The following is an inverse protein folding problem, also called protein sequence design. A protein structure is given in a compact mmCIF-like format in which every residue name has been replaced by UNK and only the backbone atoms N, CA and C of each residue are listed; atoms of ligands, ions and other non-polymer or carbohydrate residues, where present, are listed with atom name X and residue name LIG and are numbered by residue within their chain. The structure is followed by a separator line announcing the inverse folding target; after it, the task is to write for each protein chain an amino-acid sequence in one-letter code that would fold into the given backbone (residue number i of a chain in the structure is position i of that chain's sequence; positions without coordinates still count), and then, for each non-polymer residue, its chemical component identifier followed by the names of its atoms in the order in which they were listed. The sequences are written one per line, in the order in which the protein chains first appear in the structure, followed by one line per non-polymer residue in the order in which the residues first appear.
data_IF_954289140438
#
_entry.id   IF_954289140438
#
_cell.length_a   1.000
_cell.length_b   1.000
_cell.length_c   1.000
_cell.angle_alpha   90.00
_cell.angle_beta   90.00
_cell.angle_gamma   90.00
#
_symmetry.space_group_name_H-M   'P 1'
#
loop_
_entity.id
_entity.type
_entity.pdbx_description
1 polymer ?
#
# COMPACT_ATOMS: atom_id res chain seq x y z
N UNK A 1 26.83 13.89 35.66
CA UNK A 1 25.42 13.67 34.68
C UNK A 1 24.62 14.09 35.31
N UNK A 2 23.54 15.18 34.90
CA UNK A 2 22.26 15.54 36.03
C UNK A 2 21.35 14.65 35.40
N UNK A 3 20.65 13.99 36.42
CA UNK A 3 19.86 12.35 36.09
C UNK A 3 18.46 13.23 35.68
N UNK A 4 17.69 13.60 34.66
CA UNK A 4 16.24 14.30 34.73
C UNK A 4 15.00 12.98 35.36
N UNK A 5 13.86 14.02 35.67
CA UNK A 5 12.98 13.09 35.96
C UNK A 5 11.54 13.62 34.99
N UNK A 6 11.25 13.07 33.74
CA UNK A 6 10.78 13.86 32.79
C UNK A 6 9.70 13.04 32.08
N UNK A 7 8.23 13.40 31.68
CA UNK A 7 7.11 12.45 31.03
C UNK A 7 6.99 13.21 30.02
N UNK A 8 7.23 12.54 28.93
CA UNK A 8 6.60 13.31 27.63
C UNK A 8 5.41 13.09 26.98
N UNK A 9 4.88 13.25 26.53
CA UNK A 9 3.54 12.89 25.98
C UNK A 9 3.42 13.29 24.57
N UNK A 10 2.51 12.65 24.08
CA UNK A 10 2.66 12.90 22.52
C UNK A 10 1.22 12.58 22.05
N UNK A 11 0.30 13.11 21.53
CA UNK A 11 -0.89 12.81 20.93
C UNK A 11 -0.84 12.87 19.57
N UNK A 12 -1.64 11.93 18.62
CA UNK A 12 -1.27 12.54 17.13
C UNK A 12 -2.89 11.57 16.59
N UNK A 13 -3.20 13.06 16.01
CA UNK A 13 -4.70 12.56 15.57
C UNK A 13 -4.73 12.46 13.85
N UNK A 14 -4.61 11.01 13.44
CA UNK A 14 -4.45 10.98 11.98
C UNK A 14 -5.76 10.35 11.62
N UNK A 15 -6.12 9.85 10.28
CA UNK A 15 -6.74 9.23 9.11
C UNK A 15 -6.07 8.67 8.36
N UNK A 16 -6.36 7.12 8.04
CA UNK A 16 -6.06 6.74 6.94
C UNK A 16 -6.55 7.13 5.53
N UNK A 17 -5.52 7.18 4.59
CA UNK A 17 -5.80 7.88 3.27
C UNK A 17 -5.34 6.21 2.46
N UNK A 18 -5.02 4.87 2.77
CA UNK A 18 -5.17 3.89 1.71
C UNK A 18 -5.82 2.85 3.26
N UNK A 19 -6.31 1.63 2.61
CA UNK A 19 -6.92 0.49 3.06
C UNK A 19 -5.84 0.12 4.11
N UNK A 20 -6.59 -0.42 5.26
CA UNK A 20 -5.66 -1.30 6.30
C UNK A 20 -6.27 -2.37 6.63
N UNK A 21 -4.83 -2.98 7.58
CA UNK A 21 -5.14 -4.46 7.87
C UNK A 21 -4.31 -4.90 8.85
N UNK A 22 -5.08 -4.78 10.39
CA UNK A 22 -4.55 -5.01 11.68
C UNK A 22 -4.89 -6.47 11.76
N UNK A 23 -4.63 -8.09 11.76
CA UNK A 23 -5.06 -8.94 12.12
C UNK A 23 -5.42 -9.17 13.44
N UNK A 24 -6.28 -9.58 14.26
CA UNK A 24 -5.90 -10.35 15.60
C UNK A 24 -5.62 -11.67 16.30
N UNK A 25 -4.70 -12.14 15.33
CA UNK A 25 -3.56 -13.23 14.88
C UNK A 25 -4.63 -14.29 15.25
N UNK A 26 -5.76 -14.89 15.18
CA UNK A 26 -6.47 -16.24 15.13
C UNK A 26 -6.59 -16.59 13.82
N UNK A 27 -7.15 -15.87 12.69
CA UNK A 27 -7.79 -16.23 11.58
C UNK A 27 -7.01 -15.77 10.40
N UNK A 28 -5.84 -16.37 10.07
CA UNK A 28 -5.08 -15.93 9.02
C UNK A 28 -5.79 -15.76 7.48
N UNK A 29 -5.64 -14.12 6.99
CA UNK A 29 -6.19 -13.90 5.90
C UNK A 29 -7.98 -13.62 5.97
N UNK A 30 -8.68 -13.56 7.42
CA UNK A 30 -9.84 -13.12 7.34
C UNK A 30 -10.18 -12.54 8.73
N UNK A 31 -9.61 -12.45 9.46
CA UNK A 31 -9.61 -11.69 11.01
C UNK A 31 -9.09 -10.49 11.13
N UNK A 32 -9.81 -9.59 11.69
CA UNK A 32 -9.51 -8.15 11.87
C UNK A 32 -9.68 -7.99 13.64
N UNK A 33 -8.64 -6.59 13.88
CA UNK A 33 -8.93 -6.74 15.10
C UNK A 33 -10.22 -5.52 15.24
N UNK A 34 -11.06 -5.42 15.43
CA UNK A 34 -12.34 -5.21 15.92
C UNK A 34 -12.69 -4.79 17.12
N UNK A 35 -12.81 -4.26 18.32
CA UNK A 35 -13.56 -4.13 19.17
C UNK A 35 -14.63 -3.09 19.11
N UNK A 36 -15.87 -3.51 19.79
CA UNK A 36 -17.34 -2.92 19.97
C UNK A 36 -17.52 -2.15 18.63
N UNK A 37 -17.45 -2.57 17.08
CA UNK A 37 -17.58 -2.10 15.81
C UNK A 37 -16.51 -1.19 15.60
N UNK A 38 -15.21 -0.99 16.43
CA UNK A 38 -14.29 0.16 16.28
C UNK A 38 -13.30 -0.96 16.00
N UNK A 39 -12.30 -0.37 14.36
CA UNK A 39 -11.31 -0.92 14.22
C UNK A 39 -9.93 -0.49 15.34
N UNK A 40 -9.38 -1.68 15.79
CA UNK A 40 -7.88 -1.19 16.77
C UNK A 40 -6.91 -0.79 16.34
N UNK A 41 -6.13 -0.11 16.46
CA UNK A 41 -4.70 -0.30 16.11
C UNK A 41 -3.81 -0.65 17.70
N UNK A 42 -3.24 -1.68 18.03
CA UNK A 42 -3.19 -2.06 19.35
C UNK A 42 -1.52 -1.19 19.46
N UNK A 43 -1.29 -1.47 20.65
CA UNK A 43 0.10 -1.11 21.14
C UNK A 43 1.14 -1.61 20.75
N UNK A 44 0.85 -2.79 21.00
CA UNK A 44 2.47 -3.90 20.24
C UNK A 44 2.39 -3.29 18.50
N UNK A 45 1.60 -2.95 18.00
CA UNK A 45 1.65 -2.96 16.38
C UNK A 45 2.71 -1.86 16.46
N UNK A 46 2.15 -0.47 17.31
CA UNK A 46 3.20 0.39 16.75
C UNK A 46 4.85 0.60 17.34
N UNK A 47 4.19 -0.56 18.35
CA UNK A 47 6.08 -0.72 19.26
C UNK A 47 6.80 -1.76 17.98
N UNK A 48 6.09 -2.57 17.42
CA UNK A 48 6.34 -3.44 16.67
C UNK A 48 7.50 -2.35 15.06
N UNK A 49 6.68 -1.74 14.64
CA UNK A 49 6.91 -0.75 13.73
C UNK A 49 7.54 0.60 13.98
N UNK A 50 7.57 1.07 15.27
CA UNK A 50 8.99 1.55 15.92
C UNK A 50 10.46 0.96 16.15
N UNK A 51 10.35 -0.24 16.24
CA UNK A 51 11.31 -1.41 16.37
C UNK A 51 12.00 -1.31 14.74
N UNK A 52 11.28 -1.34 14.10
CA UNK A 52 11.71 -1.67 12.92
C UNK A 52 12.23 -0.58 11.98
N UNK A 53 11.40 0.68 12.36
CA UNK A 53 12.20 1.98 12.26
C UNK A 53 13.85 2.03 12.92
N UNK A 54 13.62 1.79 13.81
CA UNK A 54 15.09 1.57 14.49
C UNK A 54 16.21 0.85 14.45
N UNK A 55 15.92 -0.48 13.46
CA UNK A 55 16.80 -1.13 13.32
C UNK A 55 18.01 -0.60 11.97
N UNK A 56 17.25 0.86 11.11
CA UNK A 56 17.77 1.33 10.65
C UNK A 56 19.30 2.57 10.85
N UNK A 57 18.73 2.67 12.58
CA UNK A 57 19.91 3.25 13.34
C UNK A 57 20.52 2.40 14.25
N UNK A 58 20.65 0.87 14.03
CA UNK A 58 20.86 -0.19 14.70
C UNK A 58 22.66 -0.04 15.49
N UNK A 59 22.92 0.28 14.46
CA UNK A 59 24.76 0.00 14.48
C UNK A 59 24.93 1.14 15.04
N UNK A 60 24.63 2.36 15.85
CA UNK A 60 25.05 3.32 16.71
C UNK A 60 24.48 3.67 18.01
N UNK A 61 23.69 3.37 19.04
CA UNK A 61 23.07 3.66 19.86
C UNK A 61 23.07 2.65 21.34
N UNK A 62 23.48 3.37 22.07
CA UNK A 62 22.85 2.47 23.67
C UNK A 62 21.29 2.94 23.90
N UNK A 63 20.59 4.13 23.11
CA UNK A 63 19.57 4.49 23.13
C UNK A 63 18.90 3.33 22.56
N UNK A 64 19.17 2.46 22.20
CA UNK A 64 18.25 1.35 21.63
C UNK A 64 17.80 0.19 22.85
N UNK A 65 18.64 0.09 23.91
CA UNK A 65 18.68 -1.07 24.68
C UNK A 65 17.62 0.06 26.16
N UNK A 66 17.62 1.04 25.79
CA UNK A 66 16.85 1.67 26.29
C UNK A 66 15.23 1.54 26.17
N UNK A 67 14.70 1.17 24.96
CA UNK A 67 13.52 1.32 24.26
C UNK A 67 13.24 -0.24 24.14
N UNK A 68 13.80 -1.51 23.94
CA UNK A 68 13.81 -2.84 23.73
C UNK A 68 14.97 -3.92 24.34
N UNK A 69 15.10 -3.84 25.49
CA UNK A 69 15.53 -4.34 26.41
C UNK A 69 15.72 -5.59 26.23
N UNK A 70 16.91 -6.34 26.00
CA UNK A 70 17.20 -8.28 25.99
C UNK A 70 16.28 -8.38 27.25
N UNK A 71 15.40 -9.99 26.51
CA UNK A 71 14.85 -10.47 27.43
C UNK A 71 15.17 -10.85 29.04
N UNK A 72 17.00 -10.79 28.83
CA UNK A 72 17.49 -11.09 30.28
C UNK A 72 17.42 -10.20 31.41
N UNK A 73 17.05 -8.74 30.70
CA UNK A 73 17.17 -7.47 31.83
C UNK A 73 15.52 -6.88 32.52
N UNK A 74 15.74 -7.12 33.63
CA UNK A 74 14.67 -6.45 34.50
C UNK A 74 14.46 -4.90 34.36
N UNK A 75 14.60 -4.37 33.09
CA UNK A 75 14.32 -3.11 32.62
C UNK A 75 13.27 -2.33 31.93
N UNK A 76 12.24 -1.40 32.28
CA UNK A 76 11.10 -1.43 31.92
C UNK A 76 11.82 -0.65 30.48
N UNK A 77 10.95 -0.66 29.86
CA UNK A 77 10.87 0.22 28.39
C UNK A 77 10.71 1.65 28.90
N UNK A 78 11.38 2.86 28.29
CA UNK A 78 11.63 4.40 28.39
C UNK A 78 10.08 4.76 27.58
N UNK A 79 9.80 3.88 26.28
CA UNK A 79 8.93 4.62 25.64
C UNK A 79 7.19 3.63 25.87
N UNK A 80 6.36 4.24 25.89
CA UNK A 80 4.85 3.35 26.18
C UNK A 80 4.20 3.64 24.87
N UNK A 81 3.83 2.78 24.07
CA UNK A 81 2.50 3.12 23.20
C UNK A 81 1.25 2.35 23.61
N UNK A 82 0.32 3.15 23.19
CA UNK A 82 -1.07 2.77 23.81
C UNK A 82 -1.71 2.35 22.75
N UNK A 83 -2.79 1.28 22.80
CA UNK A 83 -3.96 1.20 21.88
C UNK A 83 -4.61 2.08 21.71
N UNK A 84 -5.62 2.39 20.63
CA UNK A 84 -6.10 3.37 19.79
C UNK A 84 -7.04 2.56 19.05
N UNK A 85 -8.34 3.01 19.61
CA UNK A 85 -9.98 2.87 18.64
C UNK A 85 -10.19 3.31 17.18
N UNK A 86 -10.45 3.46 16.32
CA UNK A 86 -11.10 4.34 15.52
C UNK A 86 -12.38 5.45 16.03
N UNK A 87 -12.24 6.63 15.70
CA UNK A 87 -13.34 7.61 16.22
C UNK A 87 -14.81 6.99 15.04
N UNK A 88 -14.77 6.09 14.34
CA UNK A 88 -15.72 5.85 13.44
C UNK A 88 -16.54 4.07 13.91
N UNK A 89 -17.20 4.09 13.76
CA UNK A 89 -18.14 2.61 13.91
C UNK A 89 -17.53 1.83 12.34
N UNK A 90 -17.23 0.55 12.33
CA UNK A 90 -16.90 -0.01 11.32
C UNK A 90 -18.06 -0.57 11.07
N UNK A 91 -18.62 -0.29 9.76
CA UNK A 91 -20.16 -0.64 8.94
C UNK A 91 -19.54 -1.84 7.91
N UNK A 92 -20.87 -2.14 7.09
CA UNK A 92 -20.81 -3.48 6.34
C UNK A 92 -19.55 -3.23 5.24
N UNK A 93 -19.98 -1.46 4.94
CA UNK A 93 -19.22 -0.96 3.65
C UNK A 93 -18.03 -0.60 4.00
N UNK A 94 -17.56 -0.54 5.08
CA UNK A 94 -16.10 -0.61 5.46
C UNK A 94 -15.22 -2.07 5.56
N UNK A 95 -15.84 -2.95 5.92
CA UNK A 95 -15.77 -4.38 5.66
C UNK A 95 -15.47 -4.72 3.94
N UNK A 96 -13.98 -4.82 3.99
CA UNK A 96 -14.08 -4.97 2.49
C UNK A 96 -13.44 -6.41 2.49
N UNK A 97 -13.82 -7.19 1.01
CA UNK A 97 -13.02 -8.39 1.41
C UNK A 97 -12.15 -8.09 -0.52
N UNK A 98 -10.63 -8.63 -0.92
CA UNK A 98 -10.36 -9.17 -2.01
C UNK A 98 -10.11 -10.55 -2.20
N UNK A 99 -10.72 -11.36 -3.35
CA UNK A 99 -10.27 -12.62 -3.74
C UNK A 99 -9.06 -12.49 -3.92
N UNK A 100 -8.04 -13.41 -3.66
CA UNK A 100 -7.06 -13.65 -4.12
C UNK A 100 -6.77 -15.03 -4.65
N UNK A 101 -6.46 -15.22 -6.10
CA UNK A 101 -6.41 -16.26 -6.71
C UNK A 101 -4.69 -16.15 -6.73
N UNK A 102 -3.77 -17.50 -6.47
CA UNK A 102 -2.73 -18.08 -6.99
C UNK A 102 -2.65 -17.91 -8.38
N UNK A 103 -1.42 -17.42 -9.53
CA UNK A 103 -1.52 -17.87 -10.53
C UNK A 103 0.16 -18.94 -10.79
N UNK A 104 -0.67 -19.94 -11.71
CA UNK A 104 0.73 -20.61 -12.09
C UNK A 104 1.69 -20.27 -13.07
N UNK A 105 3.24 -19.62 -12.28
CA UNK A 105 3.78 -19.59 -13.58
C UNK A 105 3.90 -19.93 -14.76
N UNK A 106 4.01 -20.73 -15.18
CA UNK A 106 3.83 -21.78 -16.35
C UNK A 106 2.53 -21.55 -17.60
N UNK A 107 1.21 -21.47 -16.82
CA UNK A 107 0.40 -21.36 -17.30
C UNK A 107 -0.59 -20.26 -17.74
N UNK A 108 -0.02 -19.17 -16.88
CA UNK A 108 -0.72 -18.03 -16.11
C UNK A 108 -2.22 -18.16 -15.87
N UNK A 109 -2.81 -19.46 -15.37
CA UNK A 109 -3.82 -19.73 -14.75
C UNK A 109 -3.94 -19.63 -14.00
N UNK A 110 -5.20 -19.94 -12.65
CA UNK A 110 -5.45 -19.70 -11.16
C UNK A 110 -4.70 -21.28 -10.89
N UNK A 111 -3.69 -21.89 -10.14
CA UNK A 111 -4.05 -22.42 -9.15
C UNK A 111 -5.25 -23.25 -8.68
N UNK A 112 -5.67 -24.38 -8.97
CA UNK A 112 -6.91 -25.10 -8.31
C UNK A 112 -6.44 -24.95 -6.78
N UNK A 113 -7.56 -24.72 -6.32
CA UNK A 113 -7.55 -24.88 -4.52
C UNK A 113 -7.13 -23.69 -3.72
N UNK A 114 -6.61 -22.58 -4.40
CA UNK A 114 -6.12 -21.31 -3.87
C UNK A 114 -6.68 -19.97 -3.64
N UNK A 115 -8.46 -20.18 -3.62
CA UNK A 115 -9.15 -18.74 -3.53
C UNK A 115 -8.63 -18.55 -1.75
N UNK A 116 -8.32 -17.33 -1.40
CA UNK A 116 -7.90 -16.82 -0.34
C UNK A 116 -8.82 -15.25 -0.29
N UNK A 117 -9.54 -15.68 0.43
CA UNK A 117 -10.79 -14.01 1.17
C UNK A 117 -9.62 -13.50 1.88
N UNK A 118 -9.22 -12.26 1.72
CA UNK A 118 -8.31 -11.16 2.56
C UNK A 118 -9.31 -10.07 2.98
N UNK A 119 -9.99 -10.30 4.02
CA UNK A 119 -10.49 -9.04 4.46
C UNK A 119 -9.70 -7.54 5.04
N UNK A 120 -10.40 -6.02 4.89
CA UNK A 120 -9.52 -5.19 5.29
C UNK A 120 -10.50 -4.09 5.32
N UNK A 121 -10.16 -3.26 6.06
CA UNK A 121 -10.94 -1.87 6.43
C UNK A 121 -10.57 -0.50 5.06
N UNK A 122 -11.55 -0.22 4.72
CA UNK A 122 -11.96 0.64 3.76
C UNK A 122 -10.73 2.15 3.99
N UNK A 123 -10.57 2.71 3.58
CA UNK A 123 -10.06 4.59 3.63
C UNK A 123 -11.09 5.23 4.38
N UNK A 124 -10.98 6.21 5.19
CA UNK A 124 -12.04 7.08 5.99
C UNK A 124 -11.78 7.00 7.36
N UNK A 125 -11.05 5.84 7.94
CA UNK A 125 -11.33 6.39 9.48
C UNK A 125 -10.50 6.83 9.97
N UNK A 126 -10.53 7.46 11.35
CA UNK A 126 -9.78 8.41 12.57
C UNK A 126 -9.72 7.77 13.91
N UNK A 127 -7.98 8.12 14.04
CA UNK A 127 -7.68 7.61 15.07
C UNK A 127 -6.63 8.73 16.09
N UNK A 128 -6.98 8.37 17.20
CA UNK A 128 -6.38 9.16 18.49
C UNK A 128 -4.98 8.56 18.71
N UNK A 129 -3.76 8.49 18.06
CA UNK A 129 -2.48 7.44 18.67
C UNK A 129 -1.59 8.16 20.06
N UNK A 130 -1.70 7.63 20.65
CA UNK A 130 -0.79 8.21 21.84
C UNK A 130 0.32 7.44 22.43
N UNK A 131 1.51 8.39 22.90
CA UNK A 131 2.72 7.62 22.91
C UNK A 131 3.11 8.82 24.47
N UNK A 132 4.10 8.16 25.35
CA UNK A 132 4.66 8.33 26.08
C UNK A 132 5.77 8.01 26.85
N UNK A 133 7.09 9.32 26.60
CA UNK A 133 8.39 8.70 27.36
C UNK A 133 8.01 9.16 28.56
N UNK A 134 9.44 8.51 29.40
CA UNK A 134 9.39 7.91 30.82
C UNK A 134 10.78 8.29 31.24
N UNK A 135 10.94 9.28 31.18
CA UNK A 135 12.74 9.61 31.47
C UNK A 135 12.80 9.60 33.31
N UNK A 136 12.37 8.54 33.55
CA UNK A 136 13.25 8.41 35.46
C UNK A 136 14.19 8.28 35.59
N UNK A 137 15.16 9.01 36.45
CA UNK A 137 16.61 8.88 36.53
C UNK A 137 17.18 7.99 35.77
N UNK A 138 16.91 9.10 34.33
CA UNK A 138 17.66 9.31 33.15
C UNK A 138 19.09 10.22 32.92
N UNK A 139 19.66 9.66 32.41
CA UNK A 139 20.53 10.96 31.91
C UNK A 139 20.02 12.17 30.19
N UNK A 140 20.47 13.23 30.83
CA UNK A 140 19.41 13.98 29.79
C UNK A 140 19.74 13.65 28.26
N UNK A 141 20.73 13.51 28.04
CA UNK A 141 21.06 13.50 26.15
C UNK A 141 20.92 12.47 25.66
N UNK A 142 20.55 11.10 26.68
CA UNK A 142 19.81 9.81 26.22
C UNK A 142 18.36 10.08 26.46
N UNK A 143 17.78 10.58 27.31
CA UNK A 143 16.34 11.37 27.25
C UNK A 143 16.16 12.08 25.73
N UNK A 144 17.21 12.84 25.45
CA UNK A 144 16.88 14.05 24.57
C UNK A 144 16.91 13.32 22.77
N UNK A 145 18.09 12.01 22.98
CA UNK A 145 18.06 11.10 22.04
C UNK A 145 16.89 10.22 21.72
N UNK A 146 16.17 9.64 23.04
CA UNK A 146 14.49 8.61 23.01
C UNK A 146 13.68 9.71 22.42
N UNK A 147 13.81 11.35 22.62
CA UNK A 147 12.62 11.92 22.07
C UNK A 147 12.67 12.29 20.84
N UNK A 148 14.21 12.56 19.94
CA UNK A 148 14.20 12.56 19.01
C UNK A 148 13.95 11.75 17.63
N UNK A 149 14.18 10.65 18.37
CA UNK A 149 13.72 9.14 18.11
C UNK A 149 12.01 8.84 17.57
N UNK A 150 11.34 8.68 18.48
CA UNK A 150 10.07 9.09 18.25
C UNK A 150 9.35 10.25 18.02
N UNK A 151 9.91 11.12 17.93
CA UNK A 151 9.57 12.43 17.01
C UNK A 151 9.68 12.08 15.65
N UNK A 152 10.90 11.81 15.17
CA UNK A 152 11.11 11.06 13.69
C UNK A 152 9.78 9.79 13.57
N UNK A 153 9.94 9.14 13.79
CA UNK A 153 8.91 8.12 13.85
C UNK A 153 7.24 8.82 13.88
N UNK A 154 7.06 9.99 14.77
CA UNK A 154 5.85 10.67 14.54
C UNK A 154 5.47 11.18 13.37
N UNK A 155 6.29 11.77 12.88
CA UNK A 155 6.83 12.98 11.42
C UNK A 155 6.71 11.88 10.23
N UNK A 156 7.09 10.42 10.12
CA UNK A 156 7.02 9.52 8.61
C UNK A 156 5.60 9.04 8.92
N UNK A 157 5.06 8.68 10.20
CA UNK A 157 3.72 8.22 10.20
C UNK A 157 2.41 9.58 10.26
N UNK A 158 2.83 10.31 10.34
CA UNK A 158 1.89 11.27 10.02
C UNK A 158 2.17 11.93 8.35
N UNK A 159 2.94 11.81 8.23
CA UNK A 159 3.29 11.87 6.35
C UNK A 159 2.92 10.87 5.63
N UNK A 160 2.55 9.49 5.99
CA UNK A 160 2.21 8.28 5.67
C UNK A 160 3.45 7.73 4.65
N UNK A 161 4.65 8.04 5.52
CA UNK A 161 5.61 7.41 4.70
C UNK A 161 5.93 5.41 5.80
N UNK A 162 5.28 5.71 6.68
CA UNK A 162 5.17 4.55 7.96
C UNK A 162 4.08 4.22 7.37
N UNK A 163 3.79 3.10 7.23
CA UNK A 163 2.43 1.66 6.83
C UNK A 163 2.25 1.35 8.53
N UNK A 164 0.67 1.00 8.93
CA UNK A 164 0.60 0.73 10.03
C UNK A 164 0.08 -1.08 9.59
N UNK A 165 -0.15 -1.87 10.30
CA UNK A 165 -0.11 -3.16 10.06
C UNK A 165 0.72 -4.02 9.33
N UNK A 166 -0.39 -4.83 8.60
CA UNK A 166 0.11 -5.46 7.25
C UNK A 166 -0.13 -5.13 6.11
N UNK A 167 0.26 -6.31 5.15
CA UNK A 167 0.38 -5.94 3.87
C UNK A 167 0.42 -4.51 2.91
N UNK A 168 1.97 -4.01 3.96
CA UNK A 168 2.79 -2.70 3.48
C UNK A 168 2.89 -2.18 2.02
N UNK A 169 3.55 -3.84 1.20
CA UNK A 169 3.95 -3.51 0.34
C UNK A 169 2.74 -3.85 -1.32
N UNK A 170 1.53 -3.89 -0.99
CA UNK A 170 0.43 -3.33 -1.74
C UNK A 170 -0.15 -2.10 -1.16
N UNK A 171 0.28 -1.45 -0.66
CA UNK A 171 0.32 0.03 -0.65
C UNK A 171 -0.68 0.43 0.66
N UNK A 172 -1.14 -1.07 1.47
CA UNK A 172 -2.34 -0.64 2.65
C UNK A 172 -1.40 0.19 3.92
N UNK A 173 -2.02 0.21 4.98
CA UNK A 173 -1.83 0.89 6.03
C UNK A 173 -1.23 2.45 6.04
N UNK A 174 -1.41 3.28 5.13
CA UNK A 174 -0.77 4.72 4.82
C UNK A 174 -2.14 5.63 6.02
N UNK A 175 -1.37 6.44 6.28
CA UNK A 175 -2.19 7.29 7.61
C UNK A 175 -1.47 8.87 7.48
N UNK A 176 -2.32 9.70 7.62
CA UNK A 176 -1.66 11.18 7.43
C UNK A 176 -2.35 11.79 8.80
N UNK A 177 -1.51 12.69 9.28
CA UNK A 177 -2.17 13.66 10.36
C UNK A 177 -3.15 14.52 9.81
N UNK A 178 -4.36 14.64 10.28
CA UNK A 178 -5.52 15.48 10.21
C UNK A 178 -5.15 16.84 10.52
N UNK A 179 -5.57 17.68 9.52
CA UNK A 179 -5.16 19.52 9.70
C UNK A 179 -5.79 20.13 10.10
N UNK A 180 -6.35 20.86 11.16
CA UNK A 180 -7.60 21.38 11.13
C UNK A 180 -7.05 22.91 11.64
N UNK A 181 -7.57 24.00 10.78
CA UNK A 181 -7.26 25.81 10.64
C UNK A 181 -6.05 25.52 11.16
N UNK A 182 -4.89 25.29 10.37
CA UNK A 182 -3.68 25.80 10.31
C UNK A 182 -2.72 25.13 11.65
N UNK A 183 -3.62 24.27 12.54
CA UNK A 183 -3.26 23.24 13.07
C UNK A 183 -2.42 21.96 13.12
N UNK A 184 -1.42 21.54 13.11
CA UNK A 184 -1.21 20.22 12.53
C UNK A 184 -2.52 19.25 13.65
N UNK A 185 -2.26 17.79 13.41
CA UNK A 185 -2.83 17.22 14.81
C UNK A 185 -1.96 16.38 15.12
N UNK A 186 -1.11 17.04 15.64
CA UNK A 186 0.23 16.69 16.56
C UNK A 186 0.37 17.71 17.98
N UNK A 187 0.53 16.87 18.83
CA UNK A 187 0.29 17.21 20.11
C UNK A 187 1.19 17.19 20.97
N UNK A 188 1.77 17.65 22.02
CA UNK A 188 2.33 17.06 22.98
C UNK A 188 2.48 17.79 24.27
N UNK A 189 2.77 17.53 25.33
CA UNK A 189 2.97 17.80 26.73
C UNK A 189 4.51 17.34 27.40
N UNK A 190 5.11 18.17 27.63
CA UNK A 190 6.20 17.60 28.91
C UNK A 190 6.08 18.11 30.09
N UNK A 191 6.08 17.41 31.16
CA UNK A 191 6.17 17.17 32.64
C UNK A 191 7.64 17.03 33.01
N UNK A 192 7.58 18.59 34.12
CA UNK A 192 8.79 18.08 35.01
C UNK A 192 8.72 17.27 36.60
N UNK A 193 8.55 16.18 36.53
CA UNK A 193 8.29 15.71 37.97
C UNK A 193 9.06 16.21 38.90
N UNK A 194 10.75 16.64 38.75
CA UNK A 194 11.27 17.19 39.82
C UNK A 194 10.34 18.52 40.51
N UNK A 195 9.25 19.00 39.71
CA UNK A 195 8.28 20.06 40.42
C UNK A 195 7.34 19.98 40.74
N UNK A 196 6.82 20.71 41.78
CA UNK A 196 5.78 20.62 42.71
C UNK A 196 4.53 20.31 41.41
N UNK A 197 4.68 21.89 40.82
CA UNK A 197 3.76 22.23 39.55
C UNK A 197 3.46 21.08 38.34
N UNK A 198 4.95 20.50 38.19
CA UNK A 198 4.85 19.56 37.07
C UNK A 198 4.15 17.92 37.44
N UNK A 199 4.65 17.91 38.94
CA UNK A 199 3.40 16.82 39.44
C UNK A 199 2.82 16.98 39.20
N UNK A 200 2.11 17.85 39.80
CA UNK A 200 0.45 18.08 40.44
C UNK A 200 0.02 18.31 38.50
N UNK A 201 0.58 18.75 37.32
CA UNK A 201 0.40 19.16 36.26
C UNK A 201 -0.16 17.54 35.62
N UNK A 202 0.63 16.96 36.04
CA UNK A 202 0.46 14.93 35.45
C UNK A 202 -0.58 14.27 36.17
N UNK A 203 -0.33 15.04 37.45
CA UNK A 203 -1.79 14.12 38.15
C UNK A 203 -2.84 14.37 37.66
N UNK A 204 -3.44 16.04 37.82
CA UNK A 204 -4.49 16.54 37.47
C UNK A 204 -4.38 16.05 35.50
N UNK A 205 -5.26 15.25 35.34
CA UNK A 205 -5.60 14.76 34.03
C UNK A 205 -6.17 16.09 33.04
N UNK A 206 -5.42 17.05 33.18
CA UNK A 206 -5.65 18.31 32.43
C UNK A 206 -4.77 18.62 31.50
N UNK A 207 -5.13 18.01 29.96
CA UNK A 207 -4.61 18.01 29.18
C UNK A 207 -4.15 19.97 28.40
N UNK A 208 -3.67 20.80 29.01
CA UNK A 208 -3.39 21.77 28.26
C UNK A 208 -2.30 21.73 27.75
N UNK A 209 -2.44 21.54 26.19
CA UNK A 209 -2.01 20.61 25.08
C UNK A 209 -0.90 21.37 24.39
N UNK A 210 0.27 21.72 24.46
CA UNK A 210 1.08 22.32 23.29
C UNK A 210 0.28 21.93 21.43
N UNK A 211 0.44 22.87 20.66
CA UNK A 211 0.46 22.10 19.15
C UNK A 211 1.26 21.89 18.35
N UNK A 212 2.01 21.26 17.91
CA UNK A 212 3.43 21.07 17.55
C UNK A 212 2.77 21.61 15.69
N UNK A 213 4.03 22.64 15.10
CA UNK A 213 4.08 22.82 13.66
C UNK A 213 4.48 21.67 13.09
N UNK A 214 4.38 21.04 12.28
CA UNK A 214 4.77 19.91 11.76
C UNK A 214 6.27 20.93 11.09
N UNK A 215 6.71 22.28 10.72
CA UNK A 215 7.91 23.03 10.42
C UNK A 215 8.66 22.93 12.08
N UNK A 216 7.99 22.55 13.38
CA UNK A 216 9.03 22.68 14.75
C UNK A 216 9.29 21.41 15.00
N UNK A 217 8.91 20.30 14.47
CA UNK A 217 9.97 19.00 13.87
C UNK A 217 11.04 19.96 13.21
N UNK A 218 11.70 20.72 12.91
CA UNK A 218 13.12 20.49 12.09
C UNK A 218 13.56 19.27 11.54
N UNK A 219 13.19 19.28 10.32
CA UNK A 219 13.99 18.40 9.87
C UNK A 219 15.56 17.80 10.36
N UNK A 220 15.39 16.98 11.53
CA UNK A 220 16.76 16.73 12.09
C UNK A 220 17.35 15.85 11.33
N UNK A 221 18.58 16.86 10.52
CA UNK A 221 19.47 16.12 9.39
C UNK A 221 19.52 14.44 9.86
N UNK A 222 19.29 13.85 10.51
CA UNK A 222 19.25 12.06 9.71
C UNK A 222 19.28 12.18 8.38
N UNK A 223 19.65 12.52 7.85
CA UNK A 223 20.20 12.13 6.05
C UNK A 223 19.58 11.01 5.50
N UNK A 224 18.40 11.16 5.64
CA UNK A 224 17.39 10.19 4.71
C UNK A 224 17.19 11.61 3.58
N UNK A 225 18.24 11.59 2.27
CA UNK A 225 17.89 11.34 0.88
C UNK A 225 17.32 10.55 0.84
N UNK A 226 15.66 10.97 0.67
CA UNK A 226 14.97 9.53 0.43
C UNK A 226 14.97 9.07 -1.10
N UNK A 227 15.87 7.44 -0.37
CA UNK A 227 16.47 7.02 -1.65
C UNK A 227 15.59 6.06 -2.26
N UNK A 228 14.36 6.50 -1.72
CA UNK A 228 12.81 5.91 -2.38
C UNK A 228 12.81 6.91 -3.71
N UNK A 229 12.52 5.84 -5.01
CA UNK A 229 12.24 6.10 -6.30
C UNK A 229 10.47 5.90 -6.17
N UNK A 230 9.92 6.79 -7.06
CA UNK A 230 8.09 7.01 -7.38
C UNK A 230 8.40 6.37 -8.90
N UNK A 231 8.00 5.09 -9.38
CA UNK A 231 7.90 5.08 -10.58
C UNK A 231 6.31 5.42 -10.99
N UNK A 232 5.91 6.12 -12.26
CA UNK A 232 4.26 6.16 -12.33
C UNK A 232 4.40 5.62 -14.06
N UNK A 233 2.93 4.96 -14.43
CA UNK A 233 2.52 5.01 -15.27
C UNK A 233 1.19 5.66 -15.38
N UNK A 234 0.81 6.36 -16.42
CA UNK A 234 -0.32 7.44 -16.67
C UNK A 234 -0.51 6.45 -18.01
N UNK A 235 -2.15 6.19 -18.21
CA UNK A 235 -2.43 5.23 -18.81
C UNK A 235 -4.41 5.35 -19.14
N UNK A 236 -4.73 4.67 -20.28
CA UNK A 236 -5.93 4.70 -20.44
C UNK A 236 -6.83 3.36 -21.23
N UNK A 237 -7.87 3.05 -20.83
CA UNK A 237 -8.36 2.52 -21.93
C UNK A 237 -9.30 2.31 -22.09
N UNK A 238 -9.77 2.71 -23.76
CA UNK A 238 -11.40 2.84 -24.59
C UNK A 238 -12.06 1.40 -24.56
N UNK A 239 -11.43 0.40 -24.83
CA UNK A 239 -11.68 -0.86 -25.57
C UNK A 239 -12.32 -1.57 -24.05
N UNK A 240 -12.01 -0.93 -23.35
CA UNK A 240 -12.36 -1.60 -21.97
C UNK A 240 -11.90 -2.83 -21.42
N UNK A 241 -12.11 -2.70 -19.61
CA UNK A 241 -11.55 -3.91 -18.91
C UNK A 241 -12.16 -4.02 -17.82
N UNK A 242 -12.23 -5.31 -17.16
CA UNK A 242 -12.95 -5.82 -16.19
C UNK A 242 -12.01 -6.31 -15.07
N UNK A 243 -12.39 -6.24 -13.62
CA UNK A 243 -11.81 -6.70 -12.45
C UNK A 243 -12.31 -7.46 -11.69
N UNK A 244 -12.71 -8.94 -11.56
CA UNK A 244 -14.20 -9.28 -11.36
C UNK A 244 -14.24 -9.23 -9.85
N UNK A 245 -14.98 -7.75 -9.67
CA UNK A 245 -15.86 -8.11 -8.32
C UNK A 245 -16.94 -9.55 -7.91
N UNK A 246 -17.58 -9.24 -6.94
CA UNK A 246 -18.64 -9.41 -6.47
C UNK A 246 -19.77 -10.08 -7.78
N UNK A 247 -19.96 -10.83 -8.50
CA UNK A 247 -21.46 -10.91 -9.51
C UNK A 247 -22.30 -10.02 -9.11
N UNK A 248 -24.06 -9.91 -9.20
CA UNK A 248 -25.07 -9.32 -9.23
C UNK A 248 -25.62 -10.31 -9.72
N UNK A 249 -26.87 -10.54 -9.20
CA UNK A 249 -27.64 -11.77 -9.80
C UNK A 249 -29.37 -10.21 -10.10
N UNK A 250 -29.57 -10.16 -12.15
CA UNK A 250 -30.02 -9.02 -12.28
C UNK A 250 -31.44 -10.64 -12.60
N UNK A 251 -32.71 -9.95 -12.74
CA UNK A 251 -34.18 -10.35 -13.14
C UNK A 251 -34.50 -10.38 -14.16
N UNK A 252 -34.89 -11.20 -14.83
CA UNK A 252 -35.34 -10.87 -16.68
C UNK A 252 -36.56 -11.02 -17.10
N UNK A 253 -37.55 -10.99 -15.79
CA UNK A 253 -38.89 -10.35 -15.88
C UNK A 253 -39.81 -10.27 -14.55
N UNK A 254 -40.35 -9.20 -15.04
CA UNK A 254 -41.60 -9.03 -13.87
C UNK A 254 -41.94 -9.65 -13.22
N UNK A 255 -42.18 -11.22 -13.23
CA UNK A 255 -42.63 -11.77 -12.58
C UNK A 255 -41.48 -12.78 -11.86
N UNK A 256 -40.07 -12.69 -11.72
CA UNK A 256 -39.05 -13.03 -10.77
C UNK A 256 -38.75 -14.20 -11.17
N UNK A 257 -39.32 -15.32 -12.14
CA UNK A 257 -38.90 -16.69 -12.83
C UNK A 257 -37.69 -16.98 -13.54
N UNK A 258 -36.63 -16.04 -13.98
CA UNK A 258 -35.18 -16.08 -14.24
C UNK A 258 -34.38 -15.20 -13.96
N UNK A 259 -33.82 -15.61 -13.34
CA UNK A 259 -32.57 -14.62 -12.97
C UNK A 259 -31.13 -14.86 -14.14
N UNK A 260 -30.47 -14.01 -14.10
CA UNK A 260 -28.53 -14.31 -14.78
C UNK A 260 -27.41 -13.22 -13.63
N UNK A 261 -26.55 -14.12 -13.93
CA UNK A 261 -25.62 -13.61 -13.21
C UNK A 261 -24.60 -12.60 -14.27
N UNK A 262 -24.48 -11.64 -13.37
CA UNK A 262 -23.58 -10.49 -14.27
C UNK A 262 -22.19 -10.51 -13.45
N UNK A 263 -20.87 -10.52 -14.19
CA UNK A 263 -19.76 -10.07 -14.13
C UNK A 263 -19.31 -8.88 -13.85
N UNK A 264 -19.32 -8.09 -12.54
CA UNK A 264 -19.46 -6.72 -12.43
C UNK A 264 -17.77 -5.96 -11.98
N UNK A 265 -17.27 -5.15 -12.42
CA UNK A 265 -15.67 -4.51 -11.98
C UNK A 265 -15.91 -4.10 -10.68
N UNK A 266 -14.88 -4.71 -9.48
CA UNK A 266 -14.89 -4.78 -8.48
C UNK A 266 -14.32 -3.05 -7.73
N UNK A 267 -15.33 -2.91 -6.80
CA UNK A 267 -15.93 -1.69 -6.24
C UNK A 267 -15.48 -1.70 -4.77
N UNK A 268 -15.21 -0.52 -4.01
CA UNK A 268 -15.06 -0.27 -2.64
C UNK A 268 -15.58 1.35 -2.36
N UNK A 269 -15.97 1.13 -0.70
CA UNK A 269 -16.83 2.54 -0.75
C UNK A 269 -15.68 3.12 0.30
N UNK A 270 -15.27 4.37 -0.52
CA UNK A 270 -14.30 5.15 -0.04
C UNK A 270 -14.64 6.57 0.19
N UNK A 271 -14.85 7.28 1.72
CA UNK A 271 -15.29 8.01 2.02
C UNK A 271 -16.94 8.31 1.63
N UNK A 272 -17.37 6.99 1.96
CA UNK A 272 -19.41 7.04 1.69
C UNK A 272 -19.37 6.94 0.01
N UNK A 273 -18.45 7.35 -1.08
CA UNK A 273 -18.57 6.90 -2.39
C UNK A 273 -17.89 5.83 -2.68
N UNK A 274 -19.13 5.23 -4.00
CA UNK A 274 -18.73 3.97 -4.38
C UNK A 274 -17.45 3.83 -5.70
N UNK A 275 -16.49 3.43 -5.16
CA UNK A 275 -14.85 4.00 -6.57
C UNK A 275 -14.73 2.48 -6.87
N UNK A 276 -14.33 2.39 -7.96
CA UNK A 276 -13.54 1.51 -9.30
C UNK A 276 -12.29 0.97 -8.83
N UNK A 277 -12.03 0.26 -7.98
CA UNK A 277 -10.84 0.12 -7.86
C UNK A 277 -9.85 -1.05 -8.58
N UNK A 278 -8.50 -1.07 -9.48
CA UNK A 278 -7.85 -2.07 -9.59
C UNK A 278 -6.97 -2.45 -8.46
N UNK A 279 -7.20 -2.99 -7.85
CA UNK A 279 -6.23 -3.34 -6.36
C UNK A 279 -4.51 -3.69 -7.01
N UNK A 280 -3.55 -3.16 -6.13
CA UNK A 280 -2.25 -3.22 -6.53
C UNK A 280 -1.69 -4.84 -6.67
N UNK A 281 -2.66 -5.80 -6.10
CA UNK A 281 -2.41 -7.03 -6.10
C UNK A 281 -2.42 -7.61 -7.44
N UNK A 282 -3.61 -7.41 -8.28
CA UNK A 282 -3.37 -7.35 -9.52
C UNK A 282 -2.22 -7.03 -10.42
N UNK A 283 -1.83 -5.21 -10.14
CA UNK A 283 -0.81 -5.26 -10.96
C UNK A 283 0.68 -5.84 -10.49
N UNK A 284 0.64 -5.65 -9.07
CA UNK A 284 2.06 -6.62 -8.47
C UNK A 284 1.78 -7.65 -9.25
N UNK A 285 0.84 -8.69 -8.96
CA UNK A 285 0.89 -9.89 -9.96
C UNK A 285 1.42 -10.47 -11.20
N UNK A 286 0.71 -9.16 -12.13
CA UNK A 286 1.21 -8.96 -13.57
C UNK A 286 2.12 -9.23 -13.82
N UNK A 287 3.27 -7.60 -13.18
CA UNK A 287 4.44 -7.02 -13.36
C UNK A 287 5.35 -8.18 -12.78
N UNK A 288 4.70 -8.94 -11.43
CA UNK A 288 6.09 -10.10 -11.44
C UNK A 288 5.68 -11.30 -12.27
N UNK A 289 5.01 -11.88 -12.60
CA UNK A 289 4.87 -12.45 -13.50
C UNK A 289 5.86 -12.56 -15.19
N UNK A 290 5.53 -10.79 -15.25
CA UNK A 290 5.98 -10.12 -16.82
C UNK A 290 7.73 -10.39 -16.38
N UNK A 291 8.00 -9.76 -14.91
CA UNK A 291 9.41 -9.82 -14.91
C UNK A 291 10.04 -10.87 -14.67
N UNK A 292 9.53 -11.93 -13.91
CA UNK A 292 9.66 -13.40 -14.03
C UNK A 292 10.47 -13.93 -15.43
N UNK A 293 9.25 -13.73 -16.65
CA UNK A 293 9.52 -13.85 -18.05
C UNK A 293 10.44 -13.50 -18.29
N UNK A 294 10.77 -12.12 -18.52
CA UNK A 294 11.99 -11.40 -18.63
C UNK A 294 13.35 -11.81 -18.10
N UNK A 295 13.17 -12.05 -17.01
CA UNK A 295 14.62 -12.86 -16.64
C UNK A 295 15.06 -14.34 -17.05
N UNK A 296 14.00 -14.96 -16.72
CA UNK A 296 14.41 -16.76 -17.37
C UNK A 296 14.46 -16.25 -18.79
N UNK A 297 13.89 -15.48 -20.27
CA UNK A 297 14.56 -15.09 -21.44
C UNK A 297 16.02 -14.36 -21.36
N UNK A 298 16.93 -14.55 -20.21
CA UNK A 298 17.82 -14.14 -20.04
C UNK A 298 18.60 -14.81 -19.98
N UNK A 299 18.39 -15.84 -19.63
CA UNK A 299 19.02 -17.22 -19.30
C UNK A 299 19.50 -17.19 -17.23
N UNK A 300 19.36 -15.98 -16.52
CA UNK A 300 18.99 -15.96 -15.34
C UNK A 300 18.51 -16.18 -14.60
N UNK A 301 19.81 -18.01 -14.19
CA UNK A 301 18.80 -18.67 -13.05
C UNK A 301 18.78 -18.87 -11.47
N UNK A 302 19.25 -17.69 -11.43
CA UNK A 302 19.15 -16.99 -10.00
C UNK A 302 17.60 -16.58 -9.76
N UNK A 303 16.62 -16.53 -9.16
CA UNK A 303 15.17 -15.95 -8.44
C UNK A 303 15.57 -15.03 -7.33
N UNK A 304 16.75 -14.71 -6.98
CA UNK A 304 16.86 -13.90 -6.06
C UNK A 304 16.42 -12.25 -5.72
N UNK A 305 16.81 -11.62 -7.22
CA UNK A 305 16.38 -10.31 -7.73
C UNK A 305 14.64 -10.61 -7.68
N UNK A 306 14.28 -11.44 -8.08
CA UNK A 306 12.43 -11.40 -8.37
C UNK A 306 11.84 -11.06 -6.79
N UNK A 307 12.71 -11.90 -6.05
CA UNK A 307 12.26 -12.61 -4.92
C UNK A 307 12.10 -11.55 -3.71
N UNK A 308 13.67 -10.72 -3.86
CA UNK A 308 14.24 -9.47 -3.74
C UNK A 308 12.74 -8.00 -4.08
N UNK A 309 12.42 -8.12 -5.07
CA UNK A 309 11.27 -7.08 -5.21
C UNK A 309 10.27 -7.04 -4.83
N UNK A 310 9.57 -8.38 -5.02
CA UNK A 310 8.04 -8.94 -4.65
C UNK A 310 7.99 -9.38 -3.32
N UNK A 311 9.04 -9.58 -2.87
CA UNK A 311 9.13 -10.83 -1.15
C UNK A 311 9.06 -12.52 -1.24
N UNK A 312 8.96 -12.41 -0.44
CA UNK A 312 8.40 -14.06 -0.55
C UNK A 312 8.05 -14.61 0.40
N UNK A 313 6.95 -15.65 0.83
CA UNK A 313 6.49 -15.82 1.76
C UNK A 313 7.09 -16.69 2.73
N UNK A 314 6.79 -16.78 4.11
CA UNK A 314 7.38 -18.40 4.84
C UNK A 314 6.89 -19.23 4.21
N UNK A 315 7.94 -19.83 4.51
CA UNK A 315 7.30 -21.73 4.33
C UNK A 315 8.33 -22.46 5.25
N UNK A 316 7.41 -22.95 6.34
CA UNK A 316 7.85 -23.36 7.52
C UNK A 316 8.50 -25.17 7.27
N UNK A 317 7.65 -25.39 6.53
CA UNK A 317 8.09 -27.20 5.81
C UNK A 317 9.08 -27.07 4.79
N UNK A 318 9.80 -25.91 4.59
CA UNK A 318 11.03 -25.70 4.42
C UNK A 318 11.83 -24.85 5.16
N UNK A 319 11.52 -24.37 6.30
CA UNK A 319 12.21 -23.29 6.97
C UNK A 319 12.90 -21.97 6.53
N UNK A 320 12.06 -21.41 5.80
CA UNK A 320 12.11 -20.10 5.11
C UNK A 320 11.70 -19.30 5.51
N UNK A 321 12.34 -18.09 6.22
CA UNK A 321 11.24 -16.91 6.73
C UNK A 321 10.97 -15.93 5.23
N UNK A 322 9.93 -15.46 6.07
CA UNK A 322 9.17 -14.94 4.75
C UNK A 322 9.73 -13.28 4.47
N UNK A 323 10.19 -13.05 3.51
CA UNK A 323 10.76 -11.72 3.36
C UNK A 323 9.96 -10.53 2.58
N UNK A 324 9.88 -9.77 3.11
CA UNK A 324 9.13 -8.19 2.31
C UNK A 324 9.97 -7.95 1.05
N UNK A 325 9.13 -7.79 -0.01
CA UNK A 325 9.52 -6.89 -0.95
C UNK A 325 10.29 -5.52 -1.01
N UNK A 326 10.88 -5.11 -1.49
CA UNK A 326 11.43 -3.79 -1.75
C UNK A 326 10.35 -2.80 -2.76
N UNK A 327 9.48 -2.98 -3.49
CA UNK A 327 8.42 -2.81 -3.86
C UNK A 327 7.32 -2.58 -3.32
N UNK A 328 6.70 -1.55 -3.18
CA UNK A 328 5.10 -1.35 -2.99
C UNK A 328 4.23 -0.71 -4.32
N UNK A 329 3.48 -1.60 -4.10
CA UNK A 329 2.20 -0.91 -4.99
C UNK A 329 1.48 -0.61 -4.50
N UNK A 330 0.17 0.68 -5.47
CA UNK A 330 -0.43 1.54 -4.79
C UNK A 330 -1.93 1.14 -5.85
N UNK A 331 -2.78 0.92 -5.27
CA UNK A 331 -4.39 0.82 -5.29
C UNK A 331 -4.97 1.24 -6.29
N UNK A 332 -5.09 1.31 -7.50
CA UNK A 332 -5.44 2.11 -8.76
C UNK A 332 -6.96 2.63 -8.03
N UNK A 333 -7.25 4.32 -8.13
CA UNK A 333 -8.59 4.42 -7.69
C UNK A 333 -9.17 5.02 -9.19
N UNK A 334 -10.69 5.02 -9.15
CA UNK A 334 -11.26 5.66 -10.51
C UNK A 334 -12.37 5.52 -10.12
N UNK A 335 -12.54 7.23 -10.40
CA UNK A 335 -13.49 7.87 -10.36
C UNK A 335 -14.68 8.31 -12.03
N UNK A 336 -15.81 8.29 -11.32
CA UNK A 336 -16.82 8.69 -12.71
C UNK A 336 -16.05 8.41 -13.82
N UNK A 337 -16.14 7.00 -14.08
CA UNK A 337 -16.31 5.97 -15.27
C UNK A 337 -17.69 5.82 -15.60
N UNK A 338 -17.80 5.40 -17.06
CA UNK A 338 -18.74 5.07 -17.45
C UNK A 338 -18.75 3.22 -17.71
N UNK A 339 -19.21 2.83 -16.80
CA UNK A 339 -19.87 1.31 -17.09
C UNK A 339 -20.65 1.14 -18.36
N UNK A 340 -19.97 0.07 -19.32
CA UNK A 340 -20.58 0.11 -20.82
C UNK A 340 -20.62 -1.93 -20.05
N UNK A 341 -21.82 -2.46 -20.45
CA UNK A 341 -22.70 -3.29 -21.06
C UNK A 341 -22.28 -4.74 -22.07
N UNK A 342 -21.23 -5.71 -22.14
CA UNK A 342 -21.16 -6.34 -22.97
C UNK A 342 -21.86 -7.81 -22.51
N UNK A 343 -22.59 -8.44 -23.86
CA UNK A 343 -23.11 -9.46 -23.59
C UNK A 343 -22.26 -10.54 -24.95
N UNK A 344 -21.72 -11.31 -24.09
CA UNK A 344 -21.28 -12.64 -24.91
C UNK A 344 -21.57 -14.42 -25.33
N UNK A 345 -22.04 -14.64 -26.15
CA UNK A 345 -22.09 -16.04 -26.14
C UNK A 345 -20.66 -16.66 -26.05
N UNK A 346 -20.85 -17.98 -24.99
CA UNK A 346 -19.62 -18.84 -24.64
C UNK A 346 -19.51 -19.73 -25.95
N UNK A 347 -18.55 -19.99 -26.77
CA UNK A 347 -17.91 -20.48 -27.47
C UNK A 347 -17.14 -21.98 -27.12
N UNK A 348 -17.49 -22.95 -27.68
CA UNK A 348 -17.27 -24.04 -27.27
C UNK A 348 -15.79 -24.05 -28.17
N UNK A 349 -14.56 -24.07 -27.22
CA UNK A 349 -13.44 -24.27 -27.37
C UNK A 349 -12.57 -25.94 -28.43
N UNK A 350 -13.38 -26.42 -28.36
CA UNK A 350 -12.79 -27.75 -29.04
C UNK A 350 -13.95 -28.09 -30.34
N UNK A 351 -15.07 -27.38 -30.41
CA UNK A 351 -15.95 -27.31 -31.55
C UNK A 351 -16.34 -26.21 -32.57
N UNK A 352 -15.94 -24.91 -31.96
CA UNK A 352 -15.54 -23.58 -32.61
C UNK A 352 -17.35 -23.34 -32.41
N UNK A 353 -18.60 -24.31 -32.05
CA UNK A 353 -20.07 -23.95 -32.18
C UNK A 353 -20.12 -23.16 -30.56
N UNK A 354 -21.87 -22.24 -30.56
CA UNK A 354 -22.10 -21.89 -29.50
C UNK A 354 -22.69 -22.96 -28.22
N UNK A 355 -21.66 -22.66 -27.63
CA UNK A 355 -22.85 -23.50 -26.22
C UNK A 355 -24.13 -22.90 -26.16
N UNK A 356 -25.11 -23.94 -26.41
CA UNK A 356 -26.86 -22.79 -26.06
C UNK A 356 -26.87 -23.14 -24.64
N UNK A 357 -27.34 -21.71 -24.66
CA UNK A 357 -28.04 -21.30 -23.17
C UNK A 357 -26.62 -20.36 -22.42
N UNK A 358 -25.71 -20.49 -22.82
CA UNK A 358 -24.43 -19.66 -22.11
C UNK A 358 -23.84 -18.26 -22.22
N UNK A 359 -24.95 -17.62 -22.10
CA UNK A 359 -24.28 -16.04 -21.69
C UNK A 359 -23.83 -15.35 -21.12
N UNK A 360 -22.45 -14.80 -21.09
CA UNK A 360 -21.68 -14.18 -20.59
C UNK A 360 -22.64 -12.76 -20.31
N UNK A 361 -22.59 -12.24 -19.14
CA UNK A 361 -23.04 -11.24 -19.22
C UNK A 361 -21.88 -9.62 -18.44
N UNK A 362 -21.30 -9.08 -19.14
CA UNK A 362 -19.91 -8.66 -18.02
C UNK A 362 -20.45 -6.91 -18.63
N UNK A 363 -20.09 -6.21 -16.97
CA UNK A 363 -20.12 -5.20 -16.96
C UNK A 363 -18.15 -4.35 -17.18
N UNK A 364 -17.97 -3.79 -18.64
CA UNK A 364 -16.77 -3.66 -18.57
C UNK A 364 -16.67 -1.55 -18.10
N UNK A 365 -15.59 -1.76 -17.52
CA UNK A 365 -14.95 -0.16 -17.27
C UNK A 365 -14.29 0.17 -18.39
N UNK A 366 -14.56 1.59 -18.73
CA UNK A 366 -13.54 2.55 -20.11
C UNK A 366 -13.21 3.32 -19.21
N UNK A 367 -11.78 3.98 -19.75
CA UNK A 367 -10.82 5.24 -19.19
C UNK A 367 -10.49 5.49 -20.47
N UNK A 368 -10.95 6.97 -20.01
CA UNK A 368 -10.94 8.13 -21.61
C UNK A 368 -9.29 8.49 -21.53
N UNK A 369 -9.11 8.76 -22.65
CA UNK A 369 -7.77 9.15 -22.81
C UNK A 369 -7.52 10.62 -22.32
N UNK A 370 -8.86 11.14 -21.87
CA UNK A 370 -8.74 12.94 -21.57
C UNK A 370 -9.20 12.61 -19.82
N UNK A 371 -9.08 11.26 -19.03
CA UNK A 371 -8.40 11.37 -17.80
C UNK A 371 -8.08 9.93 -17.57
N UNK A 372 -6.69 9.99 -17.71
CA UNK A 372 -5.99 8.89 -17.60
C UNK A 372 -5.85 8.19 -15.97
N UNK A 373 -5.65 7.47 -15.68
CA UNK A 373 -5.59 6.35 -14.44
C UNK A 373 -4.04 6.55 -14.56
N UNK A 374 -3.49 6.16 -13.09
CA UNK A 374 -2.67 6.21 -12.58
C UNK A 374 -2.12 5.28 -11.94
N UNK A 375 -1.02 4.30 -12.39
CA UNK A 375 -0.18 3.38 -11.89
C UNK A 375 0.96 3.69 -10.77
N UNK A 376 1.08 3.46 -9.45
CA UNK A 376 1.83 4.18 -8.71
C UNK A 376 2.77 3.14 -8.40
N UNK A 377 3.71 2.81 -8.00
CA UNK A 377 5.50 1.66 -7.56
C UNK A 377 6.13 2.60 -6.75
N UNK A 378 6.34 2.46 -5.64
CA UNK A 378 7.50 2.65 -4.73
C UNK A 378 8.44 1.47 -4.56
N UNK A 379 9.57 1.95 -5.08
CA UNK A 379 10.94 0.99 -4.91
C UNK A 379 11.95 2.05 -3.64
N UNK A 380 11.84 1.06 -2.76
CA UNK A 380 12.20 1.58 -1.20
C UNK A 380 14.01 1.96 -1.45
N UNK A 381 14.47 1.76 -1.93
CA UNK A 381 16.31 1.52 -1.77
C UNK A 381 16.23 1.93 -3.95
N UNK A 382 17.33 2.87 -4.24
CA UNK A 382 17.83 2.76 -5.39
C UNK A 382 18.35 1.38 -5.72
N UNK A 383 17.69 0.62 -6.82
CA UNK A 383 18.43 -0.57 -7.37
C UNK A 383 18.07 -0.87 -8.74
N UNK A 384 18.93 -0.34 -10.03
CA UNK A 384 18.86 -0.07 -11.94
C UNK A 384 18.01 -1.06 -11.99
N UNK A 385 18.86 -2.47 -11.34
CA UNK A 385 18.57 -3.80 -11.85
C UNK A 385 16.68 -3.88 -11.80
N UNK A 386 16.31 -3.45 -10.56
CA UNK A 386 14.32 -3.40 -10.53
C UNK A 386 13.95 -2.64 -10.69
N UNK A 387 14.61 -1.54 -10.80
CA UNK A 387 14.24 -0.36 -11.61
C UNK A 387 13.93 -0.41 -13.44
N UNK A 388 14.92 -1.26 -14.13
CA UNK A 388 14.61 -1.26 -15.39
C UNK A 388 13.75 -2.52 -15.65
N UNK A 389 13.66 -3.59 -14.53
CA UNK A 389 12.87 -4.53 -14.88
C UNK A 389 11.46 -3.75 -14.68
N UNK A 390 11.19 -3.26 -13.71
CA UNK A 390 9.47 -2.02 -13.85
C UNK A 390 9.69 -1.03 -14.74
N UNK A 391 10.31 -0.48 -15.68
CA UNK A 391 9.97 -0.05 -16.71
C UNK A 391 9.95 -0.66 -18.06
N UNK A 392 10.42 -1.85 -17.98
CA UNK A 392 10.00 -2.76 -18.96
C UNK A 392 8.64 -3.14 -18.98
N UNK A 393 8.38 -3.81 -17.53
CA UNK A 393 6.85 -3.99 -17.71
C UNK A 393 6.06 -2.54 -17.73
N UNK A 394 5.87 -1.75 -17.30
CA UNK A 394 5.13 -0.48 -17.65
C UNK A 394 5.45 -0.13 -19.39
N UNK A 395 6.47 -0.29 -19.82
CA UNK A 395 6.23 -0.09 -21.11
C UNK A 395 5.26 -0.79 -22.07
N UNK A 396 5.58 -2.44 -21.76
CA UNK A 396 4.22 -3.51 -22.22
C UNK A 396 3.41 -3.44 -22.14
N UNK A 397 2.72 -2.66 -20.68
CA UNK A 397 1.55 -2.66 -20.21
C UNK A 397 1.21 -1.09 -21.57
N UNK A 398 2.00 -0.24 -20.98
CA UNK A 398 1.69 1.04 -22.07
C UNK A 398 1.07 0.67 -23.68
N UNK A 399 2.02 -0.06 -24.05
CA UNK A 399 2.04 -0.69 -25.34
C UNK A 399 0.70 -1.50 -25.78
N UNK A 400 -0.10 -1.88 -25.07
CA UNK A 400 -1.22 -2.62 -24.41
C UNK A 400 -1.09 -3.98 -24.87
N UNK A 401 0.52 -4.37 -24.79
CA UNK A 401 0.94 -5.76 -24.65
C UNK A 401 0.73 -7.07 -23.64
N UNK A 402 0.90 -6.21 -22.57
CA UNK A 402 0.38 -7.25 -21.33
C UNK A 402 -0.93 -6.42 -20.73
N UNK A 403 -1.42 -7.13 -20.85
CA UNK A 403 -3.04 -7.00 -20.34
C UNK A 403 -3.32 -7.11 -18.82
N UNK A 404 -4.21 -5.80 -18.60
CA UNK A 404 -4.95 -5.81 -17.22
C UNK A 404 -6.34 -6.56 -16.51
N UNK A 405 -6.21 -7.52 -15.91
CA UNK A 405 -7.48 -8.00 -15.69
C UNK A 405 -8.29 -9.45 -16.31
N UNK A 406 -10.20 -9.33 -16.12
CA UNK A 406 -10.01 -10.64 -17.05
C UNK A 406 -10.29 -10.06 -18.42
N UNK A 407 -10.98 -11.72 -19.09
CA UNK A 407 -10.97 -10.99 -20.61
C UNK A 407 -9.97 -10.51 -21.50
N UNK A 408 -8.79 -10.85 -21.43
CA UNK A 408 -7.65 -10.70 -22.30
C UNK A 408 -7.66 -11.67 -23.36
N UNK A 409 -8.39 -12.83 -23.36
CA UNK A 409 -8.28 -13.57 -25.03
C UNK A 409 -9.96 -13.15 -25.34
N UNK A 410 -10.70 -12.37 -24.96
CA UNK A 410 -11.46 -11.45 -25.88
C UNK A 410 -11.10 -9.66 -26.12
N UNK A 411 -9.47 -9.46 -25.50
CA UNK A 411 -9.02 -8.44 -26.17
C UNK A 411 -9.20 -6.94 -24.68
N UNK A 412 -9.90 -7.70 -23.63
CA UNK A 412 -10.28 -6.40 -22.78
C UNK A 412 -9.01 -6.21 -21.86
N UNK A 413 -8.70 -5.49 -21.18
CA UNK A 413 -7.73 -4.85 -20.08
C UNK A 413 -6.29 -3.93 -21.22
N UNK A 414 -6.11 -4.36 -22.22
CA UNK A 414 -5.21 -3.44 -23.31
C UNK A 414 -5.28 -2.19 -22.80
N UNK A 415 -4.30 -1.58 -21.68
CA UNK A 415 -4.23 0.19 -21.64
C UNK A 415 -2.78 0.42 -22.70
N UNK A 416 -3.58 1.93 -22.91
CA UNK A 416 -2.84 2.47 -23.77
C UNK A 416 -2.20 3.71 -23.02
N UNK A 417 -0.73 3.98 -23.12
CA UNK A 417 0.06 4.42 -22.10
C UNK A 417 0.07 5.86 -22.49
N UNK A 418 0.24 6.93 -21.84
CA UNK A 418 0.53 8.27 -21.92
C UNK A 418 1.81 9.07 -22.01
N UNK A 419 2.07 8.43 -20.47
CA UNK A 419 3.81 8.97 -19.56
C UNK A 419 3.73 7.40 -18.73
N UNK A 420 5.66 7.16 -18.90
CA UNK A 420 6.31 6.71 -17.40
C UNK A 420 7.05 7.96 -17.15
N UNK A 421 7.03 8.30 -15.61
CA UNK A 421 7.34 9.07 -14.77
C UNK A 421 8.27 8.10 -13.47
N UNK A 422 9.75 8.80 -13.66
CA UNK A 422 10.47 8.33 -12.45
C UNK A 422 10.86 9.83 -11.76
N UNK A 423 10.93 10.18 -10.08
CA UNK A 423 10.91 10.75 -9.62
C UNK A 423 11.31 10.04 -8.06
N UNK A 424 12.68 11.04 -7.44
CA UNK A 424 13.33 10.81 -6.33
C UNK A 424 14.24 10.01 -6.33
N UNK A 425 15.46 10.22 -5.19
CA UNK A 425 16.76 9.98 -5.04
C UNK A 425 17.67 10.57 -6.22
N UNK A 426 17.49 11.88 -6.68
CA UNK A 426 17.89 12.48 -7.90
C UNK A 426 17.80 12.00 -9.00
N UNK A 427 16.81 11.24 -9.37
CA UNK A 427 16.41 11.15 -10.60
C UNK A 427 14.79 11.80 -10.79
N UNK A 428 14.45 12.59 -11.89
CA UNK A 428 13.26 13.58 -12.45
C UNK A 428 13.65 13.32 -13.91
N UNK A 429 12.63 12.33 -14.43
CA UNK A 429 12.45 11.37 -16.16
C UNK A 429 11.08 10.84 -16.16
N UNK A 430 11.04 11.67 -17.77
CA UNK A 430 9.67 11.22 -18.23
C UNK A 430 10.01 10.53 -19.69
N UNK A 431 9.23 9.52 -19.85
CA UNK A 431 8.65 8.93 -21.47
C UNK A 431 7.44 8.76 -21.35
N UNK A 432 7.30 9.81 -22.70
CA UNK A 432 5.44 9.49 -23.44
C UNK A 432 5.65 8.76 -24.68
N UNK A 433 4.70 7.87 -24.76
CA UNK A 433 3.93 7.46 -25.54
C UNK A 433 3.38 8.69 -26.24
N UNK A 434 3.68 8.29 -27.74
CA UNK A 434 3.11 9.40 -29.03
C UNK A 434 2.57 8.12 -29.72
N UNK A 435 1.27 8.46 -30.00
CA UNK A 435 0.33 7.85 -31.08
C UNK A 435 1.12 7.88 -32.20
N UNK A 436 0.98 6.93 -33.54
CA UNK A 436 1.36 7.55 -34.93
C UNK A 436 0.48 7.28 -35.84
N UNK A 437 0.08 8.08 -36.38
CA UNK A 437 -1.42 7.58 -37.16
C UNK A 437 -0.63 6.56 -38.42
N UNK A 438 -0.88 5.76 -38.27
CA UNK A 438 -1.06 4.32 -39.00
C UNK A 438 -2.09 3.33 -39.77
N UNK A 439 -2.16 3.72 -41.07
CA UNK A 439 -3.80 2.83 -41.64
C UNK A 439 -4.09 1.99 -41.22
N UNK A 440 -3.32 0.92 -40.46
CA UNK A 440 -4.01 -0.62 -40.16
C UNK A 440 -3.82 -0.52 -38.50
N UNK A 441 -2.86 0.52 -37.52
CA UNK A 441 -2.52 -0.45 -35.91
C UNK A 441 -2.04 0.92 -35.25
N UNK A 442 -2.80 0.82 -34.15
CA UNK A 442 -2.04 1.79 -32.96
C UNK A 442 -0.22 1.92 -32.68
N UNK A 443 0.25 2.44 -33.79
CA UNK A 443 1.41 2.31 -33.38
C UNK A 443 2.05 3.88 -32.32
N UNK A 444 2.41 3.06 -31.12
CA UNK A 444 2.91 4.31 -30.27
C UNK A 444 4.88 4.54 -30.89
N UNK A 445 5.18 5.85 -31.03
CA UNK A 445 6.36 5.76 -30.23
C UNK A 445 6.81 6.85 -29.66
N UNK A 446 7.78 5.78 -28.53
CA UNK A 446 8.52 6.55 -27.51
C UNK A 446 8.90 7.58 -27.48
N UNK A 447 8.61 8.55 -26.89
CA UNK A 447 9.55 10.07 -26.55
C UNK A 447 10.05 10.49 -25.65
N UNK A 448 10.54 11.73 -25.24
CA UNK A 448 11.06 12.01 -24.44
C UNK A 448 12.47 11.89 -23.76
N UNK A 449 13.03 11.52 -22.23
CA UNK A 449 14.31 10.96 -22.19
C UNK A 449 14.44 9.53 -22.42
N UNK A 450 13.99 9.18 -23.28
CA UNK A 450 14.72 8.26 -23.81
C UNK A 450 15.81 7.55 -23.66
N UNK A 451 16.70 7.82 -23.79
CA UNK A 451 18.56 7.85 -23.87
C UNK A 451 18.31 7.40 -22.20
N UNK A 452 17.90 7.89 -21.10
CA UNK A 452 18.30 7.94 -19.96
C UNK A 452 17.70 6.48 -19.25
N UNK A 453 16.34 6.18 -20.30
CA UNK A 453 15.81 5.14 -20.08
C UNK A 453 16.41 3.65 -19.95
N UNK A 454 16.87 4.29 -21.67
CA UNK A 454 17.84 2.90 -22.55
C UNK A 454 19.27 2.59 -21.57
N UNK A 455 19.68 3.51 -20.84
CA UNK A 455 20.89 3.39 -20.42
C UNK A 455 20.12 2.54 -19.29
N UNK A 456 19.36 2.87 -18.32
CA UNK A 456 18.91 2.36 -17.06
C UNK A 456 18.55 0.44 -17.81
N UNK A 457 17.93 0.28 -18.87
CA UNK A 457 17.20 -0.79 -19.30
C UNK A 457 18.84 -1.95 -19.67
N UNK A 458 19.83 -0.87 -20.01
CA UNK A 458 20.67 -1.96 -20.82
C UNK A 458 21.70 -2.65 -19.75
N UNK A 459 21.17 -2.38 -18.56
CA UNK A 459 21.93 -3.10 -17.24
C UNK A 459 21.54 -4.69 -16.65
N UNK A 460 20.14 -5.13 -17.76
CA UNK A 460 19.90 -6.13 -17.69
C UNK A 460 20.09 -7.56 -18.77
#
# INVERSE_FOLDING_TARGET
MSSINKIKQYILQVKNISPFRIGNGEEEGNGLLISDKHAVINGTTLSGLFRDFLKKFKNKDEAYELIFPENNNKETSKIYFYDSMSNEEIGKEDLCCRNHVRIDEEMASSVENHLFNEYHISEGKTFKLFFEIRGLNLEEDKYNCICKYLENFITKLSSGQIAIGSKSSFGFGKFKAIKNNDKSGIYYKEYNLSTENGLNDYLDFNFNIKNLSMEGFNNLGIGDQDKKLKIKLEAYCDEGFIIKGNPIIEKKDKQDTKTYIVDCPYKECIDGKKQFIIPSSTIKGIVRGYCNKIFKTLDKKDKTVIDEMFGMKADESKKIEGKKGKLIFEDCKIDGEKLQRYNRIKIDRFTGGVMSGAIFKEQIATISKDNPIEFNVVLNKEDKKMLALIILAFRDIGLGYLTIGSGNNVGYGRFKGKSITISGAGYNSKLEFKEIESSNMDKFQLKGDIDKFNEIVSIL
#
